data_IF_674120382627
#
_entry.id   IF_674120382627
#
_cell.length_a   1.000
_cell.length_b   1.000
_cell.length_c   1.000
_cell.angle_alpha   90.00
_cell.angle_beta   90.00
_cell.angle_gamma   90.00
#
_symmetry.space_group_name_H-M   'P 1'
#
loop_
_entity.id
_entity.type
_entity.pdbx_description
1 polymer ?
#
# COMPACT_ATOMS: atom_id res chain seq x y z
N UNK A 1 -29.41 15.02 -23.81
CA UNK A 1 -30.25 13.72 -23.84
C UNK A 1 -31.09 13.82 -22.73
N UNK A 2 -30.53 14.03 -21.61
CA UNK A 2 -31.70 13.95 -20.38
C UNK A 2 -32.31 15.26 -20.32
N UNK A 3 -31.98 16.44 -20.64
CA UNK A 3 -33.09 17.40 -21.17
C UNK A 3 -33.85 17.51 -21.69
N UNK A 4 -33.77 16.55 -22.64
CA UNK A 4 -35.34 16.09 -24.04
C UNK A 4 -36.09 15.07 -23.42
N UNK A 5 -35.78 14.37 -22.64
CA UNK A 5 -36.26 13.19 -22.08
C UNK A 5 -37.18 13.25 -20.69
N UNK A 6 -36.41 14.53 -20.17
CA UNK A 6 -37.47 15.13 -18.68
C UNK A 6 -38.64 15.59 -18.90
N UNK A 7 -38.81 16.61 -19.77
CA UNK A 7 -40.47 16.80 -20.51
C UNK A 7 -41.12 15.35 -20.73
N UNK A 8 -40.48 14.59 -21.57
CA UNK A 8 -41.48 13.17 -21.69
C UNK A 8 -41.97 11.80 -20.98
N UNK A 9 -41.21 12.71 -19.06
CA UNK A 9 -41.12 11.19 -18.03
C UNK A 9 -42.83 11.03 -17.45
N UNK A 10 -42.90 10.22 -17.23
CA UNK A 10 -44.47 10.11 -16.73
C UNK A 10 -44.67 10.55 -16.05
N UNK A 11 -45.99 11.56 -15.55
CA UNK A 11 -46.06 12.49 -14.32
C UNK A 11 -46.26 11.92 -13.02
N UNK A 12 -45.09 11.68 -12.01
CA UNK A 12 -44.95 11.21 -10.77
C UNK A 12 -43.75 9.75 -10.52
N UNK A 13 -42.94 9.46 -11.47
CA UNK A 13 -42.28 9.01 -11.65
C UNK A 13 -41.34 9.53 -10.38
N UNK A 14 -40.77 8.51 -9.37
CA UNK A 14 -39.93 8.81 -8.07
C UNK A 14 -38.79 8.25 -8.23
N UNK A 15 -38.27 8.58 -9.62
CA UNK A 15 -36.89 8.38 -9.89
C UNK A 15 -36.02 9.46 -9.08
N UNK A 16 -36.14 10.03 -8.37
CA UNK A 16 -35.60 11.13 -7.90
C UNK A 16 -34.16 11.16 -7.04
N UNK A 17 -34.33 10.18 -6.37
CA UNK A 17 -32.83 9.96 -5.49
C UNK A 17 -31.87 9.42 -6.43
N UNK A 18 -32.16 8.56 -6.97
CA UNK A 18 -31.46 7.25 -8.04
C UNK A 18 -30.69 8.24 -9.31
N UNK A 19 -31.52 9.27 -10.03
CA UNK A 19 -30.82 10.26 -11.15
C UNK A 19 -30.10 11.30 -10.39
N UNK A 20 -31.09 11.91 -9.17
CA UNK A 20 -29.44 12.71 -8.46
C UNK A 20 -28.79 12.40 -7.98
N UNK A 21 -28.11 11.37 -7.96
CA UNK A 21 -27.31 9.91 -7.15
C UNK A 21 -26.34 10.25 -8.96
N UNK A 22 -26.75 9.86 -9.60
CA UNK A 22 -26.39 9.51 -11.03
C UNK A 22 -25.93 10.78 -11.38
N UNK A 23 -26.22 11.94 -11.74
CA UNK A 23 -26.43 13.58 -12.08
C UNK A 23 -25.05 13.79 -10.71
N UNK A 24 -24.82 13.42 -9.39
CA UNK A 24 -23.86 13.82 -9.40
C UNK A 24 -22.46 12.84 -8.84
N UNK A 25 -22.75 11.85 -9.40
CA UNK A 25 -21.37 10.92 -9.79
C UNK A 25 -20.91 11.42 -10.93
N UNK A 26 -21.42 12.14 -12.02
CA UNK A 26 -21.08 12.68 -13.11
C UNK A 26 -19.77 13.34 -12.97
N UNK A 27 -19.42 13.75 -14.47
CA UNK A 27 -17.92 14.50 -14.37
C UNK A 27 -18.86 15.94 -15.42
N UNK A 28 -20.15 16.00 -15.12
CA UNK A 28 -20.64 17.28 -15.45
C UNK A 28 -21.39 18.01 -14.17
N UNK A 29 -20.58 18.91 -13.56
CA UNK A 29 -22.09 19.90 -12.70
C UNK A 29 -23.06 20.72 -13.16
N UNK A 30 -23.25 20.56 -14.42
CA UNK A 30 -24.23 21.33 -15.17
C UNK A 30 -25.52 20.47 -15.17
N UNK A 31 -25.59 19.10 -14.83
CA UNK A 31 -26.67 18.09 -14.55
C UNK A 31 -27.06 18.22 -13.37
N UNK A 32 -26.32 18.07 -12.49
CA UNK A 32 -26.91 18.28 -11.17
C UNK A 32 -27.61 19.97 -10.98
N UNK A 33 -26.83 20.75 -11.51
CA UNK A 33 -27.96 21.82 -11.73
C UNK A 33 -29.19 21.75 -12.40
N UNK A 34 -29.22 21.64 -13.42
CA UNK A 34 -30.59 21.05 -14.07
C UNK A 34 -31.46 20.53 -13.68
N UNK A 35 -31.04 19.31 -12.78
CA UNK A 35 -32.34 19.00 -11.92
C UNK A 35 -32.92 19.65 -10.67
N UNK A 36 -31.43 20.09 -10.34
CA UNK A 36 -32.51 21.43 -9.10
C UNK A 36 -33.00 22.35 -10.00
N UNK A 37 -32.80 22.80 -10.59
CA UNK A 37 -33.69 23.79 -11.65
C UNK A 37 -35.10 23.34 -12.05
N UNK A 38 -35.32 22.12 -12.30
CA UNK A 38 -36.78 21.54 -12.51
C UNK A 38 -37.28 20.88 -11.65
N UNK A 39 -36.89 20.74 -10.28
CA UNK A 39 -37.58 19.94 -8.77
C UNK A 39 -38.28 21.05 -8.50
N UNK A 40 -39.00 20.84 -7.71
CA UNK A 40 -40.30 21.39 -6.87
C UNK A 40 -39.62 22.50 -6.07
N UNK A 41 -40.33 23.70 -5.51
CA UNK A 41 -40.16 24.52 -4.68
C UNK A 41 -39.11 24.11 -3.27
N UNK A 42 -39.37 22.75 -2.95
CA UNK A 42 -38.81 22.24 -1.78
C UNK A 42 -37.47 20.72 -2.51
N UNK A 43 -36.10 20.74 -2.06
CA UNK A 43 -35.34 19.82 -2.53
C UNK A 43 -35.10 19.09 -1.23
N UNK A 44 -34.76 18.19 -0.68
CA UNK A 44 -34.61 17.45 0.47
C UNK A 44 -33.40 16.51 -0.22
N UNK A 45 -32.59 16.90 -0.34
CA UNK A 45 -30.98 16.10 -0.48
C UNK A 45 -31.09 14.51 0.16
N UNK A 46 -31.07 13.49 0.20
CA UNK A 46 -30.81 12.28 0.48
C UNK A 46 -29.05 12.52 1.24
N UNK A 47 -29.15 11.88 2.07
CA UNK A 47 -27.47 11.32 2.46
C UNK A 47 -26.57 10.76 1.16
N UNK A 48 -27.21 10.04 0.91
CA UNK A 48 -26.40 9.24 -0.32
C UNK A 48 -25.88 10.02 -1.59
N UNK A 49 -26.82 11.09 -2.21
CA UNK A 49 -26.87 12.10 -2.67
C UNK A 49 -25.76 13.14 -2.67
N UNK A 50 -25.82 13.67 -1.29
CA UNK A 50 -24.49 14.51 -0.52
C UNK A 50 -23.06 13.59 -0.77
N UNK A 51 -23.13 12.33 -0.41
CA UNK A 51 -22.32 11.40 -0.28
C UNK A 51 -21.05 10.99 -1.83
N UNK A 52 -22.21 11.42 -2.92
CA UNK A 52 -21.95 11.25 -4.05
C UNK A 52 -21.37 12.62 -4.78
N UNK A 53 -22.20 13.99 -4.37
CA UNK A 53 -21.73 15.14 -4.16
C UNK A 53 -20.34 15.13 -3.82
N UNK A 54 -20.09 15.27 -2.68
CA UNK A 54 -18.90 15.45 -1.80
C UNK A 54 -17.49 14.58 -2.02
N UNK A 55 -17.91 13.38 -2.23
CA UNK A 55 -16.77 12.09 -2.79
C UNK A 55 -16.59 12.17 -4.30
N UNK A 56 -17.68 13.46 -5.45
CA UNK A 56 -17.37 13.42 -6.41
C UNK A 56 -15.46 14.30 -6.72
N UNK A 57 -14.17 13.41 -7.66
CA UNK A 57 -13.50 14.13 -7.06
C UNK A 57 -12.78 15.23 -8.24
N UNK A 58 -13.97 15.48 -9.22
CA UNK A 58 -13.61 15.78 -10.42
C UNK A 58 -14.62 17.58 -10.56
N UNK A 59 -15.70 17.56 -9.67
CA UNK A 59 -17.00 18.06 -9.72
C UNK A 59 -17.39 18.59 -8.49
N UNK A 60 -17.23 17.56 -7.54
CA UNK A 60 -17.67 17.53 -6.11
C UNK A 60 -18.12 19.00 -5.47
N UNK A 61 -16.80 19.58 -5.30
CA UNK A 61 -16.88 21.30 -4.65
C UNK A 61 -17.71 22.19 -5.54
N UNK A 62 -17.82 22.11 -7.16
CA UNK A 62 -18.46 22.69 -7.87
C UNK A 62 -20.16 22.76 -7.57
N UNK A 63 -20.01 21.05 -7.33
CA UNK A 63 -21.55 20.95 -7.30
C UNK A 63 -21.52 21.03 -5.95
N UNK A 64 -21.14 21.36 -4.90
CA UNK A 64 -21.62 21.64 -3.49
C UNK A 64 -21.87 22.62 -3.43
N UNK A 65 -21.32 23.56 -3.92
CA UNK A 65 -21.28 25.58 -4.16
C UNK A 65 -22.93 25.50 -4.82
N UNK A 66 -23.04 24.81 -5.67
CA UNK A 66 -24.96 24.56 -6.48
C UNK A 66 -25.19 24.06 -5.26
N UNK A 67 -25.13 23.28 -5.21
CA UNK A 67 -26.09 23.10 -3.32
C UNK A 67 -26.65 23.99 -2.87
N UNK A 68 -25.32 24.64 -1.94
CA UNK A 68 -25.56 25.89 -1.25
C UNK A 68 -25.80 27.04 -1.66
N UNK A 69 -26.03 26.67 -2.61
CA UNK A 69 -26.68 28.21 -3.46
C UNK A 69 -27.70 28.83 -3.62
N UNK A 70 -28.70 27.47 -3.34
CA UNK A 70 -29.96 26.98 -4.28
C UNK A 70 -30.65 27.03 -2.72
N UNK A 71 -31.62 28.46 -2.40
CA UNK A 71 -31.82 28.42 -0.88
C UNK A 71 -33.30 27.38 -0.46
N UNK A 72 -34.01 26.66 -1.98
CA UNK A 72 -34.75 25.34 -1.81
C UNK A 72 -34.29 23.87 -1.27
N UNK A 73 -32.79 23.54 -1.60
CA UNK A 73 -32.19 22.75 -1.15
C UNK A 73 -31.67 22.84 0.07
N UNK A 74 -32.32 21.26 0.92
CA UNK A 74 -31.72 21.27 2.36
C UNK A 74 -31.66 20.21 2.48
N UNK A 75 -30.18 19.89 3.50
CA UNK A 75 -29.73 18.34 3.48
C UNK A 75 -28.87 18.37 4.70
N UNK A 76 -28.98 17.59 5.68
CA UNK A 76 -28.56 17.61 7.37
C UNK A 76 -27.05 17.60 7.03
N UNK A 77 -26.30 17.67 7.65
CA UNK A 77 -24.69 17.37 8.03
C UNK A 77 -24.59 16.70 9.11
N UNK A 78 -24.24 15.46 8.24
CA UNK A 78 -24.16 14.19 9.07
C UNK A 78 -22.43 13.56 9.46
N UNK A 79 -22.08 13.37 10.10
CA UNK A 79 -20.65 12.99 10.24
C UNK A 79 -20.10 11.84 8.69
N UNK A 80 -21.10 11.10 8.32
CA UNK A 80 -20.13 10.07 7.45
C UNK A 80 -19.98 11.47 6.02
N UNK A 81 -20.83 12.81 5.88
CA UNK A 81 -20.30 13.77 5.17
C UNK A 81 -19.07 14.46 5.61
N UNK A 82 -19.02 14.63 6.82
CA UNK A 82 -17.67 15.24 7.31
C UNK A 82 -16.22 14.22 7.03
N UNK A 83 -16.64 13.18 7.29
CA UNK A 83 -15.53 11.85 6.92
C UNK A 83 -15.12 11.99 5.54
N UNK A 84 -16.03 12.40 4.44
CA UNK A 84 -15.74 12.07 3.22
C UNK A 84 -15.51 12.80 2.67
N UNK A 85 -15.52 13.96 3.33
CA UNK A 85 -15.14 15.35 3.30
C UNK A 85 -13.30 15.81 3.64
N UNK A 86 -12.66 14.79 4.74
CA UNK A 86 -11.97 15.35 5.12
C UNK A 86 -10.74 14.34 4.23
N UNK A 87 -11.30 13.11 3.27
CA UNK A 87 -10.89 12.08 2.53
C UNK A 87 -10.41 12.83 1.25
N UNK A 88 -11.51 14.23 1.03
CA UNK A 88 -11.35 14.23 -0.54
C UNK A 88 -10.04 14.67 -1.03
N UNK A 89 -9.57 14.75 -2.20
CA UNK A 89 -8.05 15.11 -2.96
C UNK A 89 -8.08 16.47 -3.11
N UNK A 90 -9.63 16.89 -3.91
CA UNK A 90 -9.75 18.77 -4.19
C UNK A 90 -10.35 19.30 -3.41
N UNK A 91 -9.37 20.53 -2.76
CA UNK A 91 -9.78 21.23 -1.87
C UNK A 91 -10.53 20.65 -0.35
N UNK A 92 -10.00 19.66 0.13
CA UNK A 92 -10.69 19.22 1.24
C UNK A 92 -11.29 20.64 2.37
N UNK A 93 -9.83 21.41 2.70
CA UNK A 93 -10.34 22.45 3.49
C UNK A 93 -11.50 23.73 3.36
N UNK A 94 -11.95 23.76 1.78
CA UNK A 94 -13.17 24.18 1.49
C UNK A 94 -14.15 23.75 1.31
N UNK A 95 -13.94 22.21 1.22
CA UNK A 95 -15.43 21.40 1.44
C UNK A 95 -15.46 20.97 2.94
N UNK A 96 -14.97 20.94 3.68
CA UNK A 96 -15.16 21.02 5.69
C UNK A 96 -15.30 22.35 5.62
N UNK A 97 -15.26 23.22 5.12
CA UNK A 97 -15.37 24.84 5.02
C UNK A 97 -17.07 24.85 5.13
N UNK A 98 -16.97 24.50 3.99
CA UNK A 98 -18.71 24.72 3.17
C UNK A 98 -19.91 23.65 4.38
N UNK A 99 -19.39 22.42 4.41
CA UNK A 99 -20.25 21.84 5.16
C UNK A 99 -20.32 22.42 6.76
N UNK A 100 -18.86 22.72 7.83
CA UNK A 100 -18.91 23.58 9.13
C UNK A 100 -19.97 24.46 8.84
N UNK A 101 -19.64 25.27 7.87
CA UNK A 101 -20.74 26.50 8.28
C UNK A 101 -22.28 26.33 7.66
N UNK A 102 -22.53 25.37 7.31
CA UNK A 102 -24.15 25.23 6.94
C UNK A 102 -24.94 24.08 7.83
N UNK A 103 -23.81 23.34 8.72
CA UNK A 103 -24.16 22.55 10.11
C UNK A 103 -24.97 23.07 10.81
N UNK A 104 -26.09 22.95 11.16
CA UNK A 104 -27.49 23.38 12.25
C UNK A 104 -26.76 23.34 13.64
N UNK A 105 -25.90 22.32 13.53
CA UNK A 105 -25.26 21.61 14.75
C UNK A 105 -23.80 21.69 15.17
N UNK A 106 -22.97 21.95 16.17
CA UNK A 106 -21.86 21.43 16.02
C UNK A 106 -21.27 20.36 15.52
N UNK A 107 -20.16 20.51 14.47
CA UNK A 107 -19.51 19.27 13.80
C UNK A 107 -18.60 18.75 15.73
N UNK A 108 -18.85 17.61 15.69
CA UNK A 108 -17.82 16.83 16.84
C UNK A 108 -16.94 15.90 16.03
N UNK A 109 -16.05 15.96 16.28
CA UNK A 109 -15.11 15.42 15.38
C UNK A 109 -14.74 13.89 16.38
N UNK A 110 -15.21 12.77 15.49
CA UNK A 110 -14.60 11.41 15.88
C UNK A 110 -13.49 10.66 15.21
N UNK A 111 -13.32 9.66 15.65
CA UNK A 111 -12.13 8.67 15.47
C UNK A 111 -12.21 8.58 13.68
N UNK A 112 -13.76 7.86 13.28
CA UNK A 112 -13.60 8.07 11.65
C UNK A 112 -13.25 9.30 10.86
N UNK A 113 -13.78 10.36 11.45
CA UNK A 113 -13.21 11.77 11.09
C UNK A 113 -11.25 11.90 10.96
N UNK A 114 -11.18 11.47 11.94
CA UNK A 114 -9.86 11.80 12.20
C UNK A 114 -9.01 10.68 11.24
N UNK A 115 -9.19 9.29 11.01
CA UNK A 115 -8.67 8.40 9.98
C UNK A 115 -9.10 9.07 8.99
N UNK A 116 -10.43 9.06 8.19
CA UNK A 116 -10.46 9.87 7.28
C UNK A 116 -9.03 11.55 6.81
N UNK A 117 -8.87 11.83 7.86
CA UNK A 117 -8.42 12.96 7.66
C UNK A 117 -6.70 12.80 7.52
N UNK A 118 -6.15 11.40 8.18
CA UNK A 118 -4.90 11.06 8.19
C UNK A 118 -4.40 10.10 7.09
N UNK A 119 -5.94 9.34 6.72
CA UNK A 119 -5.10 8.86 5.35
C UNK A 119 -5.93 9.68 3.68
N UNK A 120 -6.00 11.02 3.93
CA UNK A 120 -5.47 11.96 2.96
C UNK A 120 -4.46 11.60 2.12
N UNK A 121 -4.54 11.77 1.10
CA UNK A 121 -3.53 11.79 -0.07
C UNK A 121 -3.02 12.70 -0.13
N UNK A 122 -3.76 14.10 -0.60
CA UNK A 122 -2.85 15.11 -0.99
C UNK A 122 -2.77 16.12 0.31
N UNK A 123 -3.42 16.08 1.17
CA UNK A 123 -3.76 17.47 2.22
C UNK A 123 -4.11 16.93 3.85
N UNK A 124 -3.24 15.79 4.32
CA UNK A 124 -3.34 15.40 5.35
C UNK A 124 -3.23 16.18 6.46
N UNK A 125 -1.90 16.61 6.17
CA UNK A 125 -1.59 17.51 7.44
C UNK A 125 -2.47 18.40 7.42
N UNK A 126 -2.70 19.72 6.21
CA UNK A 126 -3.38 20.36 6.67
C UNK A 126 -5.03 19.81 7.50
N UNK A 127 -5.59 19.28 6.89
CA UNK A 127 -6.80 18.42 6.88
C UNK A 127 -6.41 18.20 8.41
N UNK A 128 -5.91 17.65 9.12
CA UNK A 128 -5.79 17.26 10.34
C UNK A 128 -5.71 18.42 11.64
N UNK A 129 -5.01 19.69 11.04
CA UNK A 129 -4.49 20.93 11.60
C UNK A 129 -5.79 21.77 11.78
N UNK A 130 -7.08 21.50 10.54
CA UNK A 130 -7.85 22.32 10.28
C UNK A 130 -8.78 20.95 11.65
N UNK A 131 -9.17 20.36 11.64
CA UNK A 131 -9.77 19.48 12.31
C UNK A 131 -9.76 19.83 14.05
N UNK A 132 -8.35 20.14 14.20
CA UNK A 132 -7.80 20.38 15.52
C UNK A 132 -8.26 22.22 16.13
N UNK A 133 -8.51 22.60 15.10
CA UNK A 133 -9.23 24.14 15.21
C UNK A 133 -10.63 24.28 15.63
N UNK A 134 -11.75 22.56 15.15
CA UNK A 134 -12.84 22.58 15.18
C UNK A 134 -13.72 22.66 15.93
N UNK A 135 -13.07 21.90 17.26
CA UNK A 135 -12.53 21.78 18.96
C UNK A 135 -11.92 21.71 20.01
N UNK A 136 -12.39 22.52 20.73
CA UNK A 136 -10.90 22.90 21.76
C UNK A 136 -10.53 21.86 22.52
N UNK A 137 -11.31 20.79 22.49
CA UNK A 137 -10.94 19.30 23.10
C UNK A 137 -10.04 18.33 21.61
N UNK A 138 -8.73 17.74 22.44
CA UNK A 138 -8.00 17.49 21.32
C UNK A 138 -8.58 16.10 20.89
N UNK A 139 -8.91 15.67 19.53
CA UNK A 139 -9.78 14.80 18.86
C UNK A 139 -8.75 13.21 19.27
N UNK A 140 -9.46 11.96 19.46
CA UNK A 140 -8.95 10.85 19.61
C UNK A 140 -7.82 10.36 18.73
N UNK A 141 -7.14 9.97 19.20
CA UNK A 141 -5.97 9.48 18.51
C UNK A 141 -5.95 8.29 18.80
N UNK A 142 -6.13 6.93 18.17
CA UNK A 142 -6.13 5.87 18.13
C UNK A 142 -5.00 5.13 17.69
N UNK A 143 -4.62 3.66 17.79
CA UNK A 143 -3.94 3.01 16.56
C UNK A 143 -4.18 2.82 15.25
N UNK A 144 -5.22 2.98 14.90
CA UNK A 144 -6.19 3.20 13.94
C UNK A 144 -5.81 4.52 13.15
N UNK A 145 -5.94 5.50 13.61
CA UNK A 145 -5.63 6.83 13.25
C UNK A 145 -4.03 6.41 12.87
N UNK A 146 -3.34 6.32 13.46
CA UNK A 146 -1.45 6.06 13.18
C UNK A 146 -1.46 5.27 12.29
N UNK A 147 -2.09 4.02 11.91
CA UNK A 147 -2.13 3.14 11.19
C UNK A 147 -2.62 3.75 9.64
N UNK A 148 -3.51 4.69 9.51
CA UNK A 148 -4.04 5.75 8.13
C UNK A 148 -2.62 6.41 8.08
N UNK A 149 -2.37 6.72 9.10
CA UNK A 149 -0.97 8.20 9.01
C UNK A 149 0.46 7.55 8.03
N UNK A 150 0.74 6.00 8.89
CA UNK A 150 1.93 5.19 8.73
C UNK A 150 1.84 5.71 6.83
N UNK A 151 1.15 5.81 5.81
CA UNK A 151 1.56 5.65 4.18
C UNK A 151 2.19 6.66 3.98
N UNK A 152 2.02 8.36 4.73
CA UNK A 152 3.00 9.07 4.92
C UNK A 152 3.91 9.57 5.67
N UNK A 153 4.82 9.50 5.71
CA UNK A 153 6.33 9.78 6.73
C UNK A 153 5.96 11.37 7.59
N UNK A 154 5.40 12.54 6.45
CA UNK A 154 5.30 13.54 7.15
C UNK A 154 3.79 13.80 7.89
N UNK A 155 2.59 13.29 7.08
CA UNK A 155 1.72 12.74 8.05
C UNK A 155 1.59 12.43 9.68
N UNK A 156 3.03 11.02 9.34
CA UNK A 156 2.88 11.06 10.72
C UNK A 156 3.91 11.55 12.04
N UNK A 157 5.08 12.66 11.00
CA UNK A 157 5.32 13.33 12.19
C UNK A 157 4.59 14.22 12.50
N UNK A 158 3.70 14.75 11.91
CA UNK A 158 3.19 16.24 12.11
C UNK A 158 1.73 15.17 13.23
N UNK A 159 1.43 14.41 13.57
CA UNK A 159 0.67 13.56 14.00
C UNK A 159 1.33 12.92 15.14
N UNK A 160 2.72 12.76 15.69
CA UNK A 160 3.39 12.32 16.67
C UNK A 160 3.10 13.70 17.51
N UNK A 161 4.18 15.11 16.76
CA UNK A 161 4.29 16.67 16.82
C UNK A 161 2.90 16.90 17.65
N UNK A 162 1.99 17.09 17.25
CA UNK A 162 0.44 17.27 17.74
C UNK A 162 0.48 16.37 19.00
N UNK A 163 -0.01 15.02 18.97
CA UNK A 163 -0.36 14.01 19.66
C UNK A 163 0.93 13.24 20.37
N UNK A 164 1.60 13.46 21.24
CA UNK A 164 3.11 13.05 21.55
C UNK A 164 2.75 11.62 22.81
N UNK A 165 1.29 11.56 22.82
CA UNK A 165 0.68 10.15 23.49
C UNK A 165 0.07 9.13 22.43
N UNK A 166 0.36 9.61 21.14
CA UNK A 166 -0.53 8.74 19.95
C UNK A 166 0.02 7.01 19.97
N UNK A 167 -0.64 5.94 20.38
CA UNK A 167 -0.20 4.80 20.61
C UNK A 167 0.73 4.31 19.65
N UNK A 168 1.65 3.59 20.01
CA UNK A 168 2.99 2.86 19.27
C UNK A 168 2.71 1.64 19.62
N UNK A 169 1.98 1.00 18.88
CA UNK A 169 1.75 -0.65 19.18
C UNK A 169 3.19 -1.67 18.34
N UNK A 170 2.16 -2.61 18.68
CA UNK A 170 3.39 -3.72 17.98
C UNK A 170 2.66 -3.59 15.96
N UNK A 171 1.25 -3.23 16.04
CA UNK A 171 0.82 -3.21 14.63
C UNK A 171 1.05 -2.36 14.13
N UNK A 172 1.57 -1.23 14.64
CA UNK A 172 2.27 0.34 14.17
C UNK A 172 3.51 0.24 13.46
N UNK A 173 4.29 -1.02 14.08
CA UNK A 173 5.83 -1.57 13.69
C UNK A 173 5.70 -2.22 12.57
N UNK A 174 4.85 -3.11 12.95
CA UNK A 174 4.55 -4.10 11.31
C UNK A 174 3.93 -3.15 10.06
N UNK A 175 2.91 -2.30 10.80
CA UNK A 175 2.87 -1.85 9.41
C UNK A 175 3.88 -0.78 8.55
N UNK A 176 5.00 -0.21 9.71
CA UNK A 176 6.11 0.47 9.13
C UNK A 176 7.07 -0.25 8.65
N UNK A 177 6.71 -1.70 8.71
CA UNK A 177 7.96 -2.37 8.13
C UNK A 177 7.75 -2.60 6.55
N UNK A 178 7.02 -1.73 5.78
CA UNK A 178 6.90 -1.36 4.42
C UNK A 178 7.25 -0.43 4.00
N UNK A 179 7.87 0.55 5.08
CA UNK A 179 7.92 1.83 4.91
C UNK A 179 9.57 2.70 5.99
N UNK A 180 10.29 2.74 5.04
CA UNK A 180 12.01 3.01 5.70
C UNK A 180 12.11 3.99 6.95
N UNK A 181 11.23 5.51 6.27
CA UNK A 181 11.13 6.56 7.08
C UNK A 181 10.25 6.22 7.99
N UNK A 182 9.12 5.95 7.74
CA UNK A 182 8.24 5.33 9.44
C UNK A 182 9.03 4.73 10.07
N UNK A 183 9.85 3.73 9.83
CA UNK A 183 10.58 2.98 10.63
C UNK A 183 11.41 3.37 11.48
N UNK A 184 12.18 4.28 10.88
CA UNK A 184 13.13 5.73 11.30
C UNK A 184 12.28 6.50 12.51
N UNK A 185 11.06 7.08 12.21
CA UNK A 185 10.35 7.62 12.88
C UNK A 185 9.86 7.11 14.58
N UNK A 186 9.55 5.90 13.89
CA UNK A 186 8.42 5.52 15.13
C UNK A 186 9.85 4.62 16.27
N UNK A 187 10.97 4.18 15.92
CA UNK A 187 11.87 3.81 16.75
C UNK A 187 12.83 5.16 17.59
N UNK A 188 12.76 6.15 16.40
CA UNK A 188 13.17 7.50 17.78
C UNK A 188 11.74 7.89 18.65
N UNK A 189 10.48 7.38 18.73
CA UNK A 189 9.83 7.54 19.91
C UNK A 189 9.79 6.42 20.90
N UNK A 190 9.36 7.41 21.59
CA UNK A 190 8.80 6.61 23.17
C UNK A 190 8.32 5.22 22.87
N UNK A 191 8.70 4.26 23.18
CA UNK A 191 7.88 2.75 22.68
C UNK A 191 8.06 2.15 24.40
N UNK A 192 7.22 0.93 24.12
CA UNK A 192 7.17 0.22 25.21
C UNK A 192 8.07 -1.26 25.40
N UNK A 193 8.25 -1.39 24.27
CA UNK A 193 9.45 -2.58 23.41
C UNK A 193 8.86 -2.96 21.75
N UNK A 194 9.65 -3.77 21.07
CA UNK A 194 9.59 -3.95 19.76
C UNK A 194 9.10 -5.39 19.52
N UNK A 195 8.10 -5.79 18.87
CA UNK A 195 7.61 -7.10 18.19
C UNK A 195 8.96 -7.43 17.50
N UNK A 196 10.19 -7.62 17.59
CA UNK A 196 11.33 -7.91 16.63
C UNK A 196 11.20 -9.30 15.88
N UNK A 197 10.89 -10.46 16.56
CA UNK A 197 10.27 -11.73 15.95
C UNK A 197 9.03 -11.17 14.50
N UNK A 198 8.33 -10.83 14.86
CA UNK A 198 6.92 -10.67 14.57
C UNK A 198 7.46 -9.41 12.67
N UNK A 199 8.39 -8.42 13.63
CA UNK A 199 8.85 -7.43 12.30
C UNK A 199 9.69 -8.59 11.16
N UNK A 200 10.62 -9.17 11.61
CA UNK A 200 11.65 -10.12 10.79
C UNK A 200 10.76 -11.04 10.23
N UNK A 201 9.89 -11.74 10.73
CA UNK A 201 8.70 -12.70 9.78
C UNK A 201 8.02 -12.05 9.27
N UNK A 202 7.96 -10.54 9.03
CA UNK A 202 6.90 -9.62 7.78
C UNK A 202 8.51 -8.86 6.99
N UNK A 203 9.68 -8.79 7.37
CA UNK A 203 10.60 -8.12 6.35
C UNK A 203 10.54 -9.75 4.92
N UNK A 204 10.61 -10.94 5.36
CA UNK A 204 11.20 -12.03 5.04
C UNK A 204 9.70 -12.10 3.35
N UNK A 205 8.35 -11.59 3.91
CA UNK A 205 7.43 -11.45 2.61
C UNK A 205 7.22 -10.13 2.00
N UNK A 206 8.37 -9.86 2.27
CA UNK A 206 8.33 -8.24 1.61
C UNK A 206 9.43 -7.90 0.93
N UNK A 207 9.15 -7.16 -0.65
CA UNK A 207 10.33 -7.15 -1.38
C UNK A 207 11.29 -6.05 -1.82
N UNK A 208 10.25 -5.00 -1.49
CA UNK A 208 11.24 -3.18 -1.50
C UNK A 208 11.88 -2.80 -0.69
N UNK A 209 11.47 -2.33 0.44
CA UNK A 209 11.92 -2.31 1.51
C UNK A 209 12.03 -1.99 2.46
N UNK A 210 12.07 -4.01 2.52
CA UNK A 210 13.04 -5.02 3.61
C UNK A 210 14.23 -4.56 3.87
N UNK A 211 15.18 -5.13 2.69
CA UNK A 211 16.67 -4.59 3.03
C UNK A 211 16.89 -3.51 4.13
N UNK A 212 16.63 -1.89 3.39
CA UNK A 212 16.64 -1.04 3.82
C UNK A 212 15.93 -1.27 6.05
N UNK A 213 14.97 -1.53 5.60
CA UNK A 213 14.42 -2.16 7.00
C UNK A 213 15.31 -2.74 7.86
N UNK A 214 15.97 -3.90 7.50
CA UNK A 214 16.87 -4.52 7.90
C UNK A 214 17.96 -4.00 8.73
N UNK A 215 18.23 -3.42 7.49
CA UNK A 215 19.63 -1.91 7.95
C UNK A 215 19.45 -1.76 9.02
N UNK A 216 18.29 -0.83 9.53
CA UNK A 216 17.76 0.09 10.44
C UNK A 216 17.92 -0.70 11.81
N UNK A 217 16.97 -1.91 11.73
CA UNK A 217 17.23 -2.94 13.28
C UNK A 217 18.62 -3.00 13.23
N UNK A 218 19.33 -3.08 12.47
CA UNK A 218 20.55 -3.94 12.63
C UNK A 218 21.83 -2.58 13.15
N UNK A 219 21.57 -1.34 12.31
CA UNK A 219 22.16 -0.17 12.83
C UNK A 219 22.26 -0.04 14.38
N UNK A 220 20.86 -0.05 14.96
CA UNK A 220 20.02 0.19 16.45
C UNK A 220 20.53 -1.33 17.23
N UNK A 221 21.21 -1.73 17.13
CA UNK A 221 21.85 -2.84 17.89
C UNK A 221 20.38 -3.71 18.41
N UNK A 222 19.39 -3.71 17.76
CA UNK A 222 17.61 -4.31 17.67
C UNK A 222 18.30 -6.01 17.42
N UNK A 223 19.03 -6.27 16.17
CA UNK A 223 18.91 -7.37 15.40
C UNK A 223 20.40 -8.08 15.62
N UNK A 224 20.37 -9.59 15.96
CA UNK A 224 21.89 -9.97 15.72
C UNK A 224 21.80 -11.41 14.94
N UNK A 225 22.61 -11.08 14.00
CA UNK A 225 22.42 -12.36 13.29
C UNK A 225 22.92 -13.40 13.91
N UNK A 226 22.05 -14.36 13.83
CA UNK A 226 22.05 -15.44 14.49
C UNK A 226 20.79 -16.98 13.06
N UNK A 227 21.63 -17.96 13.27
CA UNK A 227 20.32 -19.62 12.76
C UNK A 227 19.39 -19.02 12.59
N UNK A 228 18.23 -18.77 13.51
CA UNK A 228 16.90 -18.37 13.36
C UNK A 228 16.68 -17.19 12.37
N UNK A 229 17.44 -16.02 12.60
CA UNK A 229 17.33 -15.29 11.40
C UNK A 229 17.42 -15.45 10.03
N UNK A 230 18.40 -16.26 10.15
CA UNK A 230 19.44 -16.42 8.73
C UNK A 230 17.72 -17.73 8.05
N UNK A 231 17.65 -18.74 8.39
CA UNK A 231 16.69 -19.71 8.44
C UNK A 231 15.13 -18.76 8.32
N UNK A 232 14.41 -17.91 9.20
CA UNK A 232 13.67 -16.91 8.95
C UNK A 232 14.02 -16.37 7.26
N UNK A 233 14.74 -15.99 6.69
CA UNK A 233 14.71 -14.76 5.52
C UNK A 233 15.63 -15.57 4.81
N UNK A 234 15.70 -16.77 4.95
CA UNK A 234 15.95 -17.72 3.67
C UNK A 234 15.08 -17.60 2.75
N UNK A 235 13.64 -17.67 3.12
CA UNK A 235 13.07 -17.54 1.81
C UNK A 235 13.03 -16.51 0.79
N UNK A 236 14.12 -15.20 1.25
CA UNK A 236 13.95 -13.75 0.46
C UNK A 236 15.27 -13.45 0.60
N UNK A 237 15.76 -13.15 -0.97
CA UNK A 237 16.95 -12.68 -1.34
C UNK A 237 17.39 -11.92 -0.98
N UNK A 238 16.86 -10.79 -1.03
CA UNK A 238 17.29 -9.25 -0.71
C UNK A 238 17.40 -9.30 0.67
N UNK A 239 16.66 -9.75 2.01
CA UNK A 239 17.18 -9.54 3.35
C UNK A 239 18.03 -10.64 3.35
N UNK A 240 18.40 -12.04 2.86
CA UNK A 240 19.16 -12.70 3.26
C UNK A 240 20.32 -12.09 2.68
N UNK A 241 20.86 -11.91 1.06
CA UNK A 241 21.51 -11.26 0.94
C UNK A 241 22.26 -9.66 2.00
N UNK A 242 21.19 -9.09 2.43
CA UNK A 242 21.41 -8.27 3.47
C UNK A 242 22.72 -8.82 4.77
N UNK A 243 21.82 -9.87 5.26
CA UNK A 243 22.54 -10.19 6.98
C UNK A 243 23.77 -10.63 5.67
N UNK A 244 24.11 -11.44 5.06
CA UNK A 244 25.35 -12.35 4.61
C UNK A 244 26.31 -11.21 4.00
N UNK A 245 26.06 -10.17 3.76
CA UNK A 245 26.98 -8.72 3.51
C UNK A 245 27.56 -8.46 4.91
N UNK A 246 26.80 -8.48 5.92
CA UNK A 246 26.96 -8.06 7.06
C UNK A 246 27.73 -8.59 7.71
N UNK A 247 27.12 -10.34 7.90
CA UNK A 247 28.09 -10.79 8.56
C UNK A 247 27.94 -12.12 7.87
N UNK A 248 29.10 -12.42 6.41
CA UNK A 248 30.11 -13.44 5.75
C UNK A 248 29.99 -14.74 6.55
N UNK A 249 30.73 -15.13 7.45
CA UNK A 249 30.20 -16.20 9.16
C UNK A 249 29.10 -16.43 9.59
N UNK A 250 27.83 -15.97 9.14
CA UNK A 250 26.57 -16.53 9.67
C UNK A 250 26.20 -17.96 9.59
N UNK A 251 25.96 -18.62 10.54
CA UNK A 251 25.39 -19.81 9.77
C UNK A 251 24.65 -20.04 8.88
N UNK A 252 24.98 -20.76 7.95
CA UNK A 252 24.01 -21.36 6.88
C UNK A 252 23.20 -22.74 7.08
N UNK A 253 22.62 -23.15 7.80
CA UNK A 253 21.97 -24.30 8.00
C UNK A 253 21.05 -25.11 7.07
N UNK A 254 20.56 -26.73 7.17
CA UNK A 254 20.54 -27.16 6.57
C UNK A 254 18.47 -26.99 5.81
N UNK A 255 18.30 -26.01 7.29
CA UNK A 255 16.74 -25.66 7.24
C UNK A 255 16.59 -23.96 6.61
N UNK A 256 17.41 -23.30 6.85
CA UNK A 256 17.64 -22.31 5.70
C UNK A 256 17.90 -22.86 3.80
N UNK A 257 18.72 -23.24 3.77
CA UNK A 257 18.98 -24.07 2.83
C UNK A 257 17.81 -24.75 2.02
N UNK A 258 16.73 -25.52 3.21
CA UNK A 258 15.56 -26.36 2.26
C UNK A 258 14.79 -24.90 2.27
N UNK A 259 14.76 -24.11 3.14
CA UNK A 259 13.51 -22.82 2.72
C UNK A 259 13.89 -22.12 1.54
N UNK A 260 15.33 -21.52 1.11
CA UNK A 260 15.43 -20.82 0.04
C UNK A 260 15.31 -22.09 -1.78
N UNK A 261 15.49 -23.78 -0.99
CA UNK A 261 14.56 -23.91 -2.10
C UNK A 261 13.03 -24.23 -2.23
N UNK A 262 12.78 -23.18 -1.71
CA UNK A 262 10.71 -23.70 -2.00
C UNK A 262 10.82 -23.22 -2.71
N UNK A 263 11.60 -21.55 -3.10
CA UNK A 263 10.45 -20.95 -3.33
C UNK A 263 11.77 -20.00 -4.52
N UNK A 264 11.53 -21.37 -5.58
CA UNK A 264 13.21 -20.68 -6.43
C UNK A 264 12.73 -19.53 -7.38
N UNK A 265 11.38 -18.78 -7.27
CA UNK A 265 10.91 -17.96 -8.86
C UNK A 265 10.68 -16.34 -7.95
N UNK A 266 11.18 -16.39 -7.07
CA UNK A 266 10.74 -14.86 -6.47
C UNK A 266 11.96 -13.85 -6.79
N UNK A 267 13.28 -14.15 -7.42
CA UNK A 267 14.64 -13.50 -7.68
C UNK A 267 14.93 -13.32 -9.28
N UNK A 268 13.97 -13.43 -10.04
CA UNK A 268 14.18 -12.96 -11.51
C UNK A 268 14.01 -11.57 -11.39
N UNK A 269 14.94 -11.23 -10.82
CA UNK A 269 15.39 -9.50 -11.76
C UNK A 269 15.54 -9.90 -13.21
N UNK A 270 15.10 -9.11 -14.37
CA UNK A 270 15.72 -9.48 -15.39
C UNK A 270 17.22 -9.42 -15.75
N UNK A 271 17.69 -9.62 -14.92
CA UNK A 271 19.41 -9.03 -15.09
C UNK A 271 20.12 -10.47 -14.58
N UNK A 272 19.57 -11.39 -13.59
CA UNK A 272 20.40 -12.63 -13.07
C UNK A 272 19.63 -13.42 -14.31
N UNK A 273 18.66 -13.48 -15.24
CA UNK A 273 18.27 -14.57 -16.07
C UNK A 273 19.51 -15.68 -16.60
N UNK A 274 20.84 -14.89 -16.95
CA UNK A 274 22.13 -15.92 -17.18
C UNK A 274 22.33 -16.51 -15.70
N UNK A 275 22.85 -16.33 -15.04
CA UNK A 275 23.12 -16.76 -13.47
C UNK A 275 22.25 -18.50 -12.93
N UNK A 276 21.03 -17.95 -13.09
CA UNK A 276 20.36 -18.90 -12.98
C UNK A 276 20.20 -20.38 -13.41
N UNK A 277 20.29 -19.68 -15.13
CA UNK A 277 20.17 -20.85 -15.83
C UNK A 277 21.87 -21.20 -16.43
N UNK A 278 22.87 -21.18 -15.26
CA UNK A 278 24.34 -21.32 -15.30
C UNK A 278 24.33 -22.35 -13.98
N UNK A 279 23.25 -22.12 -12.77
CA UNK A 279 23.05 -22.81 -11.92
C UNK A 279 22.48 -24.01 -11.72
N UNK A 280 21.60 -24.03 -12.52
CA UNK A 280 20.40 -25.17 -13.29
C UNK A 280 21.59 -26.20 -14.01
N UNK A 281 22.74 -25.67 -14.88
CA UNK A 281 23.38 -26.26 -15.72
C UNK A 281 24.28 -27.24 -14.85
N UNK A 282 24.62 -26.06 -14.30
CA UNK A 282 25.76 -26.95 -12.53
C UNK A 282 25.46 -28.14 -11.74
N UNK A 283 23.40 -27.52 -11.44
CA UNK A 283 23.21 -28.79 -10.71
C UNK A 283 23.15 -30.11 -11.39
N UNK A 284 22.44 -29.72 -12.66
CA UNK A 284 22.79 -30.93 -13.78
C UNK A 284 24.11 -31.56 -13.48
N UNK A 285 25.10 -30.91 -13.86
CA UNK A 285 26.42 -31.25 -13.98
C UNK A 285 26.86 -31.94 -12.53
N UNK A 286 26.44 -31.86 -11.83
CA UNK A 286 26.70 -32.26 -10.04
C UNK A 286 25.46 -33.84 -10.55
N UNK A 287 24.64 -33.74 -10.80
CA UNK A 287 23.62 -34.81 -10.04
C UNK A 287 24.23 -36.12 -11.25
N UNK A 288 24.94 -35.77 -12.40
CA UNK A 288 25.34 -36.71 -13.60
C UNK A 288 26.95 -37.05 -13.11
N UNK A 289 27.72 -36.30 -12.18
CA UNK A 289 29.01 -36.83 -12.20
C UNK A 289 28.53 -37.42 -10.63
N UNK A 290 27.74 -37.89 -9.91
CA UNK A 290 26.99 -38.27 -8.69
C UNK A 290 26.72 -39.83 -9.53
N UNK A 291 25.70 -39.65 -10.10
CA UNK A 291 24.97 -40.97 -10.77
C UNK A 291 27.01 -41.77 -11.30
N UNK A 292 27.69 -41.18 -12.35
CA UNK A 292 28.69 -41.62 -12.61
C UNK A 292 29.49 -42.20 -11.15
N UNK A 293 29.61 -41.57 -10.13
CA UNK A 293 30.56 -42.12 -9.26
C UNK A 293 29.61 -42.72 -8.27
N UNK A 294 28.39 -43.49 -8.97
CA UNK A 294 27.40 -44.64 -8.12
C UNK A 294 27.70 -46.01 -9.09
N UNK A 295 27.45 -45.64 -10.51
CA UNK A 295 27.68 -46.71 -11.61
C UNK A 295 29.10 -47.27 -11.63
N UNK A 296 30.21 -46.86 -11.00
CA UNK A 296 31.58 -46.87 -11.93
C UNK A 296 32.01 -48.45 -11.74
N UNK A 297 30.70 -49.98 -11.11
CA UNK A 297 31.31 -50.89 -11.38
C UNK A 297 30.66 -51.60 -12.83
N UNK A 298 29.66 -51.23 -13.79
CA UNK A 298 28.82 -51.32 -15.16
C UNK A 298 29.54 -50.55 -16.36
N UNK A 299 29.68 -51.31 -16.96
CA UNK A 299 30.76 -50.76 -18.24
C UNK A 299 29.71 -50.81 -19.53
N UNK A 300 28.36 -51.05 -18.89
CA UNK A 300 26.98 -50.80 -19.93
C UNK A 300 26.64 -49.12 -19.48
N UNK A 301 26.82 -48.85 -18.53
CA UNK A 301 26.58 -47.55 -18.59
C UNK A 301 27.43 -46.14 -19.44
N UNK A 302 28.32 -46.10 -19.49
CA UNK A 302 29.32 -45.15 -19.76
C UNK A 302 28.72 -44.45 -20.69
N UNK A 303 28.52 -44.91 -21.85
CA UNK A 303 27.66 -44.40 -23.10
C UNK A 303 26.90 -43.42 -22.82
N UNK A 304 26.09 -43.71 -21.74
CA UNK A 304 24.88 -42.63 -21.70
C UNK A 304 25.65 -41.54 -20.56
N UNK A 305 26.25 -41.77 -19.66
CA UNK A 305 27.02 -40.55 -19.04
C UNK A 305 27.71 -39.85 -20.25
N UNK A 306 28.44 -40.09 -21.15
CA UNK A 306 28.74 -39.50 -21.85
C UNK A 306 28.42 -38.88 -23.08
N UNK A 307 27.00 -39.36 -23.22
CA UNK A 307 25.91 -38.91 -24.01
C UNK A 307 25.18 -37.43 -23.21
N UNK A 308 25.17 -37.72 -22.03
CA UNK A 308 24.34 -37.03 -20.94
C UNK A 308 25.44 -35.48 -20.54
N UNK A 309 26.65 -35.58 -20.67
CA UNK A 309 27.78 -35.10 -20.52
C UNK A 309 28.04 -34.03 -21.79
N UNK A 310 27.79 -34.45 -22.75
CA UNK A 310 28.06 -33.80 -24.54
C UNK A 310 26.49 -32.80 -23.99
N UNK A 311 25.43 -33.17 -24.12
CA UNK A 311 24.24 -32.59 -23.67
C UNK A 311 24.39 -31.51 -22.49
N UNK A 312 25.35 -31.76 -21.67
CA UNK A 312 25.50 -30.18 -21.06
C UNK A 312 26.52 -29.46 -21.63
N UNK A 313 27.52 -30.11 -22.33
CA UNK A 313 28.14 -29.51 -23.05
C UNK A 313 27.64 -27.98 -24.39
N UNK A 314 26.66 -28.74 -25.02
CA UNK A 314 25.68 -27.88 -25.90
C UNK A 314 24.74 -27.03 -25.11
N UNK A 315 24.69 -27.29 -23.60
CA UNK A 315 23.67 -26.35 -22.78
C UNK A 315 24.49 -25.08 -22.61
N UNK A 316 25.67 -25.22 -22.40
CA UNK A 316 26.83 -24.44 -21.43
C UNK A 316 26.57 -23.45 -23.14
N UNK A 317 27.17 -24.12 -24.15
CA UNK A 317 27.49 -23.15 -25.24
C UNK A 317 26.39 -22.02 -25.62
N UNK A 318 25.07 -22.75 -25.62
CA UNK A 318 23.90 -22.31 -26.11
C UNK A 318 23.50 -20.92 -24.47
N UNK A 319 23.97 -21.28 -23.43
CA UNK A 319 23.82 -20.59 -22.12
C UNK A 319 24.96 -19.05 -22.60
N UNK A 320 26.24 -19.65 -22.89
CA UNK A 320 27.21 -18.45 -23.58
C UNK A 320 26.72 -17.89 -24.36
N UNK A 321 25.92 -18.04 -25.32
CA UNK A 321 25.51 -17.15 -26.67
C UNK A 321 24.54 -16.16 -26.17
N UNK A 322 23.57 -16.83 -25.35
CA UNK A 322 22.69 -16.02 -24.67
C UNK A 322 22.99 -14.78 -23.36
N UNK A 323 24.11 -15.06 -22.69
CA UNK A 323 24.92 -14.35 -21.84
C UNK A 323 25.53 -12.95 -22.55
N UNK A 324 25.97 -13.31 -23.86
CA UNK A 324 26.97 -12.51 -24.77
C UNK A 324 25.54 -11.85 -25.17
N UNK A 325 24.52 -12.31 -26.19
CA UNK A 325 23.40 -11.23 -26.61
C UNK A 325 22.81 -10.36 -25.19
N UNK A 326 22.36 -10.84 -24.26
CA UNK A 326 22.10 -10.00 -23.19
C UNK A 326 23.06 -9.24 -22.83
N UNK A 327 24.30 -9.11 -22.52
CA UNK A 327 24.93 -8.12 -22.48
C UNK A 327 25.12 -6.86 -23.74
N UNK A 328 24.91 -7.16 -24.41
CA UNK A 328 25.11 -6.21 -26.19
C UNK A 328 23.85 -5.65 -25.85
N UNK A 329 23.29 -5.58 -25.46
CA UNK A 329 21.55 -5.05 -25.26
C UNK A 329 21.80 -4.10 -24.04
N UNK A 330 22.45 -3.48 -23.43
CA UNK A 330 22.53 -2.67 -22.16
C UNK A 330 23.41 -1.52 -22.94
N UNK A 331 24.14 -1.46 -23.78
CA UNK A 331 24.65 -0.28 -24.57
C UNK A 331 24.29 0.68 -25.40
#
# INVERSE_FOLDING_TARGET
MLKLLWPLREPGASIIEDVLTSAAKSTSPILLKFLIDELGPSIQLAETVMKSIIGNWECGLSMMKTVLGDPRVIFEVSEPLISIAASTTQAPLEMLDLLVNNSETKVHITEEIVCAAAGNINHPSSVLDYLSHLEARPFPVTEEVVMRAIRDPKTLEILFEKFPNAPITDRVFLGACSYADQMHLLLDKPHGGLPIEKMVEKLSNNYLDSCVALDLLFERNLLTVNEQLVETQAASYGPLNTLLNRSPDAPITEKAVLQAAKDPRNDETAQEAPAASLADIIVNACTIIASVKEDILDKINSSRHVSALLSIDTELECWKKFFLLTMNTEL
#
